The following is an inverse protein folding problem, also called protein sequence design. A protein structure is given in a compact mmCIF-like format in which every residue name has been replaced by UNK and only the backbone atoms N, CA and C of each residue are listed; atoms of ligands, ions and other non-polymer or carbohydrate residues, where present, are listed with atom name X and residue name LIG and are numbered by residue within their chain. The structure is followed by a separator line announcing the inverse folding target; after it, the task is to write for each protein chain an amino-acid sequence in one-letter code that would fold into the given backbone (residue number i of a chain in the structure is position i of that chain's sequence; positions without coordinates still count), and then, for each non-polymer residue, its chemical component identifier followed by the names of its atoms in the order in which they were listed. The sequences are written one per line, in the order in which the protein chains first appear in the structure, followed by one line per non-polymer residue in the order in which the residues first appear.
data_IF_266804318285
#
_entry.id   IF_266804318285
#
_cell.length_a   1.000
_cell.length_b   1.000
_cell.length_c   1.000
_cell.angle_alpha   90.00
_cell.angle_beta   90.00
_cell.angle_gamma   90.00
#
_symmetry.space_group_name_H-M   'P 1'
#
loop_
_entity.id
_entity.type
_entity.pdbx_description
1 polymer ?
#
# COMPACT_ATOMS: atom_id res chain seq x y z
N UNK A 1 15.79 -31.12 12.98
CA UNK A 1 15.60 -30.48 11.08
C UNK A 1 16.17 -29.26 10.90
N UNK A 2 16.96 -29.67 9.62
CA UNK A 2 17.92 -28.15 9.18
C UNK A 2 16.54 -27.32 8.99
N UNK A 3 16.84 -26.05 8.96
CA UNK A 3 16.11 -25.00 8.50
C UNK A 3 16.23 -24.69 7.10
N UNK A 4 15.14 -24.69 6.19
CA UNK A 4 15.43 -24.72 5.09
C UNK A 4 16.24 -23.50 4.36
N UNK A 5 17.04 -23.32 3.29
CA UNK A 5 17.87 -22.22 2.87
C UNK A 5 17.00 -21.72 2.35
N UNK A 6 16.34 -20.44 2.53
CA UNK A 6 15.51 -19.45 2.21
C UNK A 6 16.53 -18.98 0.54
N UNK A 7 15.73 -18.70 -0.12
CA UNK A 7 16.52 -17.96 -1.29
C UNK A 7 16.91 -16.66 -1.20
N UNK A 8 18.03 -16.01 -1.17
CA UNK A 8 18.27 -14.57 -0.73
C UNK A 8 19.39 -13.81 -1.68
N UNK A 9 18.69 -13.34 -2.75
CA UNK A 9 19.23 -12.33 -3.82
C UNK A 9 20.32 -11.19 -3.34
N UNK A 10 20.98 -11.51 -4.15
CA UNK A 10 22.30 -10.51 -4.00
C UNK A 10 21.64 -8.56 -4.18
N UNK A 11 20.76 -8.62 -4.22
CA UNK A 11 20.20 -6.72 -4.37
C UNK A 11 19.35 -6.79 -3.00
N UNK A 12 19.33 -7.94 -2.38
CA UNK A 12 17.88 -8.08 -0.88
C UNK A 12 18.88 -6.89 0.10
N UNK A 13 17.44 -5.89 0.79
CA UNK A 13 18.09 -5.26 1.64
C UNK A 13 16.85 -5.96 2.91
N UNK A 14 17.81 -5.70 4.40
CA UNK A 14 17.02 -6.07 5.36
C UNK A 14 15.68 -5.25 5.53
N UNK A 15 15.87 -3.88 5.16
CA UNK A 15 15.08 -2.65 5.63
C UNK A 15 14.32 -2.27 3.94
N UNK A 16 12.75 -2.24 4.00
CA UNK A 16 12.63 -1.86 2.75
C UNK A 16 12.75 0.15 3.50
N UNK A 17 13.00 0.76 2.49
CA UNK A 17 12.84 2.17 3.01
C UNK A 17 11.45 2.71 3.05
N UNK A 18 10.82 3.38 4.16
CA UNK A 18 10.05 3.98 4.26
C UNK A 18 9.53 5.22 3.23
N UNK A 19 7.97 4.92 2.88
CA UNK A 19 7.55 6.20 2.08
C UNK A 19 7.90 5.86 0.66
N UNK A 20 8.53 4.58 0.12
CA UNK A 20 8.91 4.26 -1.13
C UNK A 20 7.63 3.62 -1.70
N UNK A 21 7.79 3.38 -3.02
CA UNK A 21 6.82 2.22 -3.45
C UNK A 21 6.75 1.06 -3.50
N UNK A 22 7.89 0.74 -2.72
CA UNK A 22 8.49 -0.56 -2.43
C UNK A 22 7.54 -1.52 -1.18
N UNK A 23 7.53 -0.28 -0.24
CA UNK A 23 7.02 -0.14 0.79
C UNK A 23 5.14 -0.42 0.88
N UNK A 24 4.58 0.53 -0.47
CA UNK A 24 3.30 0.29 -0.44
C UNK A 24 3.57 -1.11 -0.83
N UNK A 25 4.42 -2.30 -1.89
CA UNK A 25 3.88 -3.27 -2.57
C UNK A 25 4.11 -4.10 -0.79
N UNK A 26 4.40 -3.98 -0.07
CA UNK A 26 4.57 -4.68 0.86
C UNK A 26 3.36 -5.32 1.84
N UNK A 27 2.66 -6.69 2.15
CA UNK A 27 1.59 -7.32 2.45
C UNK A 27 2.33 -7.60 4.19
N UNK A 28 1.63 -6.85 5.09
CA UNK A 28 1.94 -7.41 6.66
C UNK A 28 3.21 -6.55 7.20
N UNK A 29 3.95 -7.46 8.01
CA UNK A 29 5.11 -6.28 9.04
C UNK A 29 6.03 -5.89 8.16
N UNK A 30 6.13 -4.16 7.59
CA UNK A 30 7.18 -3.52 7.23
C UNK A 30 8.47 -4.40 7.39
N UNK A 31 9.26 -4.74 8.63
CA UNK A 31 10.17 -4.89 8.39
C UNK A 31 10.82 -6.61 8.71
N UNK A 32 9.48 -7.03 8.15
CA UNK A 32 9.72 -8.79 7.96
C UNK A 32 9.88 -9.19 6.57
N UNK A 33 10.63 -9.58 6.26
CA UNK A 33 10.97 -9.89 4.64
C UNK A 33 10.86 -11.04 4.39
N UNK A 34 10.03 -11.55 3.64
CA UNK A 34 9.36 -13.35 3.36
C UNK A 34 10.13 -13.60 2.02
N UNK A 35 11.32 -14.63 1.82
CA UNK A 35 11.85 -14.91 0.86
C UNK A 35 11.39 -16.21 0.40
N UNK A 36 10.90 -16.76 -0.90
CA UNK A 36 10.43 -17.65 -1.21
C UNK A 36 11.64 -19.10 -0.58
N UNK A 37 11.24 -20.13 -0.47
CA UNK A 37 11.89 -21.27 -0.30
C UNK A 37 12.46 -21.98 -1.36
N UNK A 38 13.21 -22.74 -1.62
CA UNK A 38 14.15 -23.29 -2.49
C UNK A 38 13.72 -24.60 -3.18
N UNK A 39 12.27 -25.36 -2.97
CA UNK A 39 11.16 -25.59 -3.61
C UNK A 39 10.01 -24.59 -4.57
N UNK A 40 9.92 -23.62 -4.05
CA UNK A 40 8.83 -22.70 -4.66
C UNK A 40 10.08 -22.07 -5.38
N UNK A 41 11.52 -21.48 -5.09
CA UNK A 41 12.10 -21.04 -6.38
C UNK A 41 12.86 -21.88 -7.83
N UNK A 42 12.57 -23.07 -7.10
CA UNK A 42 12.93 -24.46 -8.07
C UNK A 42 11.93 -24.55 -9.01
N UNK A 43 10.65 -24.47 -8.52
CA UNK A 43 9.45 -24.56 -9.23
C UNK A 43 9.08 -23.14 -10.12
N UNK A 44 9.56 -22.23 -9.55
CA UNK A 44 9.47 -21.01 -10.48
C UNK A 44 10.15 -20.97 -11.69
N UNK A 45 11.80 -21.29 -11.49
CA UNK A 45 12.63 -21.79 -12.38
C UNK A 45 11.88 -22.55 -13.77
N UNK A 46 11.41 -23.96 -13.03
CA UNK A 46 11.34 -24.62 -14.04
C UNK A 46 9.57 -24.29 -14.67
N UNK A 47 9.07 -23.38 -13.93
CA UNK A 47 7.73 -23.12 -14.85
C UNK A 47 8.15 -21.70 -15.74
N UNK A 48 8.87 -20.97 -15.35
CA UNK A 48 8.94 -19.85 -16.31
C UNK A 48 10.54 -20.12 -16.91
N UNK A 49 11.43 -20.97 -17.30
CA UNK A 49 12.42 -21.17 -18.08
C UNK A 49 13.72 -20.28 -17.76
N UNK A 50 13.85 -19.81 -15.96
CA UNK A 50 14.35 -19.11 -15.22
C UNK A 50 15.92 -19.19 -15.52
N UNK A 51 16.61 -18.69 -15.77
CA UNK A 51 18.01 -19.11 -14.96
C UNK A 51 18.52 -18.74 -13.60
N UNK A 52 19.59 -18.50 -12.87
CA UNK A 52 19.58 -18.36 -11.64
C UNK A 52 20.00 -17.15 -11.86
N UNK A 53 20.46 -16.73 -13.22
CA UNK A 53 20.78 -15.02 -12.99
C UNK A 53 19.62 -14.12 -13.21
N UNK A 54 18.34 -15.06 -13.89
CA UNK A 54 17.56 -13.88 -13.72
C UNK A 54 16.43 -13.40 -12.76
N UNK A 55 16.95 -14.00 -11.54
CA UNK A 55 16.91 -14.38 -10.03
C UNK A 55 17.51 -13.33 -9.31
N UNK A 56 18.62 -12.81 -10.00
CA UNK A 56 19.74 -11.68 -9.57
C UNK A 56 20.05 -10.38 -10.12
N UNK A 57 18.88 -10.25 -10.95
CA UNK A 57 18.76 -9.00 -11.84
C UNK A 57 17.83 -8.14 -11.70
N UNK A 58 17.41 -7.73 -10.81
CA UNK A 58 16.28 -7.06 -10.52
C UNK A 58 16.12 -5.77 -11.58
N UNK A 59 14.70 -5.89 -12.25
CA UNK A 59 14.53 -4.77 -13.11
C UNK A 59 14.37 -3.73 -12.22
N UNK A 60 13.70 -3.47 -11.70
CA UNK A 60 12.98 -2.13 -10.86
C UNK A 60 13.00 -2.80 -9.23
N UNK A 61 13.63 -1.81 -8.32
CA UNK A 61 13.42 -2.16 -6.69
C UNK A 61 12.78 -1.41 -6.24
N UNK A 62 11.75 -0.81 -6.70
CA UNK A 62 10.24 0.52 -6.70
C UNK A 62 11.17 1.12 -5.37
N UNK A 63 12.82 1.30 -5.14
CA UNK A 63 12.96 2.52 -3.94
C UNK A 63 12.49 3.66 -4.20
N UNK A 64 12.07 4.48 -5.54
CA UNK A 64 11.32 5.78 -5.35
C UNK A 64 10.24 6.35 -4.55
N UNK A 65 10.60 7.21 -4.60
CA UNK A 65 9.52 8.09 -2.81
C UNK A 65 8.13 8.21 -3.81
N UNK A 66 7.31 7.80 -3.13
CA UNK A 66 5.79 7.72 -3.46
C UNK A 66 5.47 9.15 -3.64
N UNK A 67 5.09 10.07 -4.74
CA UNK A 67 4.79 10.76 -5.13
C UNK A 67 3.45 11.39 -5.80
N UNK A 68 2.91 12.47 -5.90
CA UNK A 68 1.49 12.44 -6.01
C UNK A 68 1.37 13.90 -6.93
N UNK A 69 1.77 14.32 -8.00
CA UNK A 69 1.48 15.51 -8.73
C UNK A 69 -0.06 16.28 -8.70
N UNK A 70 -1.24 15.54 -8.26
CA UNK A 70 -2.53 15.83 -7.94
C UNK A 70 -2.47 16.34 -6.14
N UNK A 71 -3.16 17.03 -6.55
CA UNK A 71 -3.66 18.36 -4.92
C UNK A 71 -4.69 17.54 -4.55
N UNK A 72 -5.19 17.82 -3.27
CA UNK A 72 -6.32 17.27 -2.68
C UNK A 72 -7.35 18.15 -3.30
N UNK A 73 -8.66 17.69 -3.90
CA UNK A 73 -9.76 18.17 -4.25
C UNK A 73 -10.61 18.80 -3.26
N UNK A 74 -10.89 17.82 -1.91
CA UNK A 74 -11.78 18.21 -0.83
C UNK A 74 -11.58 19.09 -0.32
N UNK A 75 -12.50 19.96 -0.47
CA UNK A 75 -12.36 21.74 -0.11
C UNK A 75 -12.16 21.58 1.71
N UNK A 76 -11.07 22.24 1.75
CA UNK A 76 -11.10 22.58 3.66
C UNK A 76 -12.01 22.45 4.39
N UNK A 77 -13.26 23.07 4.05
CA UNK A 77 -14.38 23.13 4.97
C UNK A 77 -14.84 21.13 5.40
N UNK A 78 -14.72 20.50 4.56
CA UNK A 78 -15.20 19.10 4.64
C UNK A 78 -13.70 18.43 5.10
N UNK A 79 -12.92 18.61 5.40
CA UNK A 79 -11.29 18.22 5.64
C UNK A 79 -11.33 18.72 7.36
N UNK A 80 -12.18 19.86 7.43
CA UNK A 80 -11.97 20.98 9.10
C UNK A 80 -13.44 20.12 9.94
N UNK A 81 -14.43 19.61 9.00
CA UNK A 81 -15.94 18.78 9.71
C UNK A 81 -15.41 17.32 9.99
N UNK A 82 -14.87 16.69 9.41
CA UNK A 82 -14.28 15.38 9.35
C UNK A 82 -13.39 15.51 10.78
N UNK A 83 -12.41 16.36 10.64
CA UNK A 83 -11.41 16.15 12.11
C UNK A 83 -11.93 16.70 13.35
N UNK A 84 -12.98 17.78 13.46
CA UNK A 84 -13.80 17.83 14.64
C UNK A 84 -14.66 16.56 14.87
N UNK A 85 -15.53 15.56 14.02
CA UNK A 85 -15.83 14.40 14.43
C UNK A 85 -14.45 13.49 14.95
N UNK A 86 -13.52 13.46 14.39
CA UNK A 86 -13.04 12.23 14.85
C UNK A 86 -11.14 12.56 15.10
N UNK A 87 -10.86 13.82 15.13
CA UNK A 87 -9.40 14.26 15.89
C UNK A 87 -8.59 14.66 14.57
N UNK A 88 -8.08 15.53 14.64
CA UNK A 88 -6.86 15.65 13.31
C UNK A 88 -6.22 14.78 12.95
N UNK A 89 -5.64 14.19 14.19
CA UNK A 89 -4.27 12.82 14.39
C UNK A 89 -5.17 11.51 13.29
N UNK A 90 -6.78 11.66 13.30
CA UNK A 90 -7.16 10.69 12.71
C UNK A 90 -7.23 10.84 11.01
N UNK A 91 -7.24 12.12 10.87
CA UNK A 91 -6.86 11.86 9.31
C UNK A 91 -5.96 12.49 8.81
N UNK A 92 -6.02 11.74 7.11
CA UNK A 92 -4.88 11.97 6.56
C UNK A 92 -5.09 12.60 5.13
N UNK A 93 -4.19 13.22 4.61
CA UNK A 93 -4.38 13.68 3.11
C UNK A 93 -3.14 13.51 2.75
N UNK A 94 -2.16 12.48 3.29
CA UNK A 94 -0.80 12.30 2.96
C UNK A 94 -0.34 11.75 1.73
N UNK A 95 0.39 12.07 0.67
CA UNK A 95 0.22 11.12 -0.40
C UNK A 95 0.63 9.83 -0.13
N UNK A 96 1.66 9.53 0.77
CA UNK A 96 1.43 7.66 0.88
C UNK A 96 0.94 7.07 1.59
N UNK A 97 0.15 7.84 2.33
CA UNK A 97 -1.22 7.25 3.16
C UNK A 97 -2.45 7.33 2.02
N UNK A 98 -2.72 8.05 1.26
CA UNK A 98 -3.64 8.04 0.07
C UNK A 98 -3.60 6.60 -1.08
N UNK A 99 -1.98 6.81 -1.61
CA UNK A 99 -2.08 6.05 -2.30
C UNK A 99 -1.96 4.47 -1.92
N UNK A 100 -1.57 4.11 -0.35
CA UNK A 100 -1.92 2.92 0.12
C UNK A 100 -3.27 2.84 0.52
N UNK A 101 -3.75 3.29 0.57
CA UNK A 101 -5.62 3.00 0.26
C UNK A 101 -6.35 3.00 -0.84
N UNK A 102 -5.60 3.06 -1.73
CA UNK A 102 -6.23 3.37 -2.97
C UNK A 102 -6.17 1.71 -3.84
N UNK A 103 -5.18 0.87 -3.54
CA UNK A 103 -4.92 -0.55 -3.83
C UNK A 103 -4.86 -1.78 -2.55
N UNK A 104 -5.61 -2.73 -3.42
CA UNK A 104 -5.47 -3.62 -1.98
C UNK A 104 -3.51 -4.80 -2.25
N UNK A 105 -3.66 -6.21 -2.09
CA UNK A 105 -2.84 -6.54 -2.01
C UNK A 105 -2.45 -7.79 -3.24
N UNK A 106 -3.88 -7.42 -3.98
CA UNK A 106 -3.72 -8.35 -5.25
C UNK A 106 -2.19 -7.90 -6.34
N UNK A 107 -2.05 -8.55 -6.77
CA UNK A 107 -0.57 -9.13 -7.81
C UNK A 107 -1.21 -7.88 -8.80
N UNK A 108 -2.04 -7.69 -8.87
CA UNK A 108 -2.45 -7.03 -10.53
C UNK A 108 -2.36 -5.31 -9.88
N UNK A 109 -2.69 -4.74 -8.92
CA UNK A 109 -2.36 -3.98 -8.30
C UNK A 109 -0.74 -3.44 -7.67
N UNK A 110 -0.16 -4.33 -7.44
CA UNK A 110 1.39 -4.37 -7.48
C UNK A 110 1.83 -4.19 -8.75
N UNK A 111 1.50 -4.58 -9.48
CA UNK A 111 1.96 -4.90 -10.88
C UNK A 111 1.76 -3.06 -11.38
N UNK A 112 0.59 -2.64 -11.05
CA UNK A 112 0.01 -1.11 -11.25
C UNK A 112 0.63 0.18 -10.32
N UNK A 113 1.31 -0.25 -9.10
CA UNK A 113 2.08 0.70 -8.53
C UNK A 113 3.42 0.92 -8.67
N UNK A 114 4.25 -0.63 -9.39
CA UNK A 114 5.12 -0.58 -9.99
C UNK A 114 5.72 0.18 -11.14
N UNK A 115 4.40 0.21 -11.89
CA UNK A 115 4.86 0.66 -12.88
C UNK A 115 3.85 2.30 -12.56
N UNK A 116 3.86 3.12 -11.25
CA UNK A 116 3.45 4.02 -11.29
C UNK A 116 2.01 4.31 -12.00
N UNK A 117 1.22 3.88 -12.27
CA UNK A 117 -0.40 4.13 -12.59
C UNK A 117 -1.40 3.88 -11.15
N UNK A 118 -1.33 5.07 -11.19
CA UNK A 118 -1.90 5.41 -9.92
C UNK A 118 -3.52 6.07 -10.35
N UNK A 119 -4.55 5.91 -9.79
CA UNK A 119 -5.93 6.22 -10.23
C UNK A 119 -6.73 6.23 -8.84
N UNK A 120 -8.00 6.76 -8.89
CA UNK A 120 -9.11 6.78 -8.38
C UNK A 120 -8.12 7.02 -6.49
N UNK A 121 -7.87 7.55 -6.37
CA UNK A 121 -7.12 7.91 -4.95
C UNK A 121 -7.85 8.89 -4.09
N UNK A 122 -8.17 8.31 -2.98
CA UNK A 122 -8.76 8.83 -2.04
C UNK A 122 -8.39 10.67 -1.80
N UNK A 123 -9.62 11.42 -1.60
CA UNK A 123 -8.55 12.55 -1.14
C UNK A 123 -8.71 13.02 0.27
N UNK A 124 -9.11 11.86 1.17
CA UNK A 124 -8.74 11.85 2.80
C UNK A 124 -8.87 10.61 3.30
N UNK A 125 -8.49 10.28 3.85
CA UNK A 125 -7.28 9.33 4.96
C UNK A 125 -8.69 9.23 5.91
N UNK A 126 -9.53 8.27 6.66
CA UNK A 126 -9.87 8.74 8.00
C UNK A 126 -10.19 7.56 8.67
N UNK A 127 -9.66 7.22 9.90
CA UNK A 127 -9.39 5.76 11.28
C UNK A 127 -10.14 6.34 11.79
N UNK A 128 -11.56 6.23 11.74
CA UNK A 128 -12.35 6.33 13.08
C UNK A 128 -12.25 5.34 14.16
N UNK A 129 -12.40 5.55 15.38
CA UNK A 129 -11.82 4.81 16.55
C UNK A 129 -13.37 4.48 17.52
N UNK A 130 -14.26 5.19 17.37
CA UNK A 130 -16.05 4.68 17.84
C UNK A 130 -16.93 4.67 16.71
N UNK A 131 -17.57 3.65 17.22
CA UNK A 131 -19.59 3.53 15.90
C UNK A 131 -19.19 4.61 16.31
N UNK A 132 -19.55 5.43 17.11
CA UNK A 132 -20.19 7.33 16.71
C UNK A 132 -19.41 7.77 16.12
N UNK A 133 -18.13 7.69 15.95
CA UNK A 133 -17.78 8.82 14.86
C UNK A 133 -17.91 8.13 13.69
N UNK A 134 -18.00 6.89 13.27
CA UNK A 134 -18.16 5.93 11.63
C UNK A 134 -19.76 6.78 11.39
N UNK A 135 -20.39 6.53 12.85
CA UNK A 135 -22.27 6.67 11.82
C UNK A 135 -22.16 8.54 11.69
N UNK A 136 -21.10 9.25 12.46
CA UNK A 136 -21.08 10.75 12.07
C UNK A 136 -20.45 10.96 10.94
N UNK A 137 -19.72 10.46 10.17
CA UNK A 137 -19.04 10.31 9.05
C UNK A 137 -19.58 10.25 7.60
N UNK A 138 -20.31 8.91 8.47
CA UNK A 138 -21.41 8.21 6.96
C UNK A 138 -22.23 9.42 7.18
N UNK A 139 -23.34 10.11 8.11
CA UNK A 139 -24.21 10.96 7.91
C UNK A 139 -24.01 12.35 7.36
N UNK A 140 -22.78 12.85 7.97
CA UNK A 140 -21.71 14.02 7.36
C UNK A 140 -22.01 14.10 5.51
N UNK A 141 -21.18 12.82 5.55
CA UNK A 141 -20.95 12.19 4.27
C UNK A 141 -22.10 12.43 3.01
N UNK A 142 -23.15 11.59 3.32
CA UNK A 142 -24.55 11.69 2.80
C UNK A 142 -24.98 12.98 2.45
N UNK A 143 -24.84 13.52 3.59
CA UNK A 143 -25.61 14.94 3.59
C UNK A 143 -24.85 15.95 2.31
N UNK A 144 -23.38 15.80 2.49
CA UNK A 144 -22.77 16.60 1.21
C UNK A 144 -22.47 16.00 0.11
N UNK A 145 -23.27 14.79 0.09
CA UNK A 145 -22.53 13.80 -0.98
C UNK A 145 -21.31 14.22 -1.59
N UNK A 146 -20.71 13.48 -0.12
CA UNK A 146 -18.93 12.76 -0.76
C UNK A 146 -19.28 11.30 -0.77
N UNK A 147 -18.64 10.71 -1.26
CA UNK A 147 -18.36 9.67 -1.73
C UNK A 147 -17.57 8.75 -0.72
N UNK A 148 -17.94 7.45 0.61
CA UNK A 148 -17.21 6.80 1.56
C UNK A 148 -16.98 5.31 0.47
N UNK A 149 -15.44 5.20 1.10
CA UNK A 149 -14.83 3.54 0.78
C UNK A 149 -14.37 3.12 2.52
N UNK A 150 -14.53 2.07 2.16
CA UNK A 150 -14.45 1.13 3.95
C UNK A 150 -13.35 0.60 3.10
N UNK A 151 -12.44 0.70 3.87
CA UNK A 151 -10.98 0.01 3.76
C UNK A 151 -10.41 -0.87 4.82
N UNK A 152 -10.53 -1.97 4.28
CA UNK A 152 -9.95 -2.76 6.44
C UNK A 152 -8.62 -2.81 5.83
N UNK A 153 -8.12 -4.52 5.66
CA UNK A 153 -6.42 -4.37 6.16
C UNK A 153 -6.08 -4.73 4.60
N UNK A 154 -6.71 -4.28 3.37
CA UNK A 154 -6.43 -4.20 2.27
C UNK A 154 -5.73 -5.50 1.37
N UNK A 155 -6.45 -6.29 1.81
CA UNK A 155 -6.14 -7.97 1.25
C UNK A 155 -6.60 -8.06 -0.05
N UNK A 156 -7.48 -7.51 -0.76
CA UNK A 156 -7.93 -7.89 -1.93
C UNK A 156 -8.30 -6.36 -2.78
#
# INVERSE_FOLDING_TARGET
MAKEKKHKPNWYEELVPPGTYRSLLKWGDPAAFKHPNSGLVKLMMSSFDLAPEDLDQPIDLALDRVELERPVLLEKSHIDAFAAICGLENISTDTYTRISRSYGSGMIDALRLRKKIIQNIPELVISPRSHSEVQEIITYSNQHQIPVYVYGAGSS
#
